data_IF_634743555351
#
_entry.id   IF_634743555351
#
_cell.length_a   1.000
_cell.length_b   1.000
_cell.length_c   1.000
_cell.angle_alpha   90.00
_cell.angle_beta   90.00
_cell.angle_gamma   90.00
#
_symmetry.space_group_name_H-M   'P 1'
#
loop_
_entity.id
_entity.type
_entity.pdbx_description
1 polymer ?
#
# COMPACT_ATOMS: atom_id res chain seq x y z
N UNK A 1 -37.11 -0.76 -106.22
CA UNK A 1 -36.16 -0.86 -105.07
C UNK A 1 -36.57 -0.02 -103.86
N UNK A 2 -36.36 -1.16 -102.83
CA UNK A 2 -36.25 -0.74 -101.15
C UNK A 2 -36.18 -0.13 -100.60
N UNK A 3 -36.52 0.90 -100.08
CA UNK A 3 -35.71 1.93 -99.03
C UNK A 3 -35.11 1.50 -97.86
N UNK A 4 -33.84 1.96 -97.22
CA UNK A 4 -33.25 1.64 -95.69
C UNK A 4 -34.36 1.82 -94.71
N UNK A 5 -34.12 1.69 -93.79
CA UNK A 5 -34.53 1.41 -92.15
C UNK A 5 -33.82 2.37 -91.20
N UNK A 6 -34.43 3.29 -90.47
CA UNK A 6 -33.69 4.35 -89.76
C UNK A 6 -32.62 3.29 -88.34
N UNK A 7 -31.93 3.77 -88.40
CA UNK A 7 -31.14 2.99 -87.03
C UNK A 7 -31.41 3.68 -85.66
N UNK A 8 -31.53 2.60 -84.81
CA UNK A 8 -31.80 3.32 -83.60
C UNK A 8 -30.92 4.54 -82.84
N UNK A 9 -31.30 5.07 -81.99
CA UNK A 9 -31.12 5.99 -81.37
C UNK A 9 -29.93 5.58 -80.42
N UNK A 10 -28.89 5.90 -79.63
CA UNK A 10 -28.02 5.75 -78.90
C UNK A 10 -28.79 6.34 -77.38
N UNK A 11 -28.85 4.97 -76.42
CA UNK A 11 -29.53 4.91 -75.29
C UNK A 11 -28.64 5.95 -74.29
N UNK A 12 -28.45 6.41 -73.48
CA UNK A 12 -27.65 7.11 -72.07
C UNK A 12 -27.79 6.77 -70.96
N UNK A 13 -26.76 6.40 -70.58
CA UNK A 13 -27.32 5.74 -69.21
C UNK A 13 -26.53 6.51 -68.08
N UNK A 14 -27.61 6.25 -66.99
CA UNK A 14 -27.04 7.03 -66.07
C UNK A 14 -26.09 6.43 -65.24
N UNK A 15 -25.12 7.65 -64.66
CA UNK A 15 -23.70 7.63 -64.01
C UNK A 15 -23.64 7.36 -62.59
N UNK A 16 -23.50 6.17 -61.84
CA UNK A 16 -24.11 6.13 -60.07
C UNK A 16 -23.77 7.42 -59.60
N UNK A 17 -24.23 8.02 -58.31
CA UNK A 17 -24.20 8.91 -57.73
C UNK A 17 -22.96 8.26 -56.68
N UNK A 18 -21.91 9.03 -55.91
CA UNK A 18 -20.57 8.72 -54.78
C UNK A 18 -21.48 8.41 -53.77
N UNK A 19 -21.57 7.51 -53.02
CA UNK A 19 -21.77 7.14 -51.74
C UNK A 19 -20.93 8.07 -50.64
N UNK A 20 -21.54 8.58 -49.99
CA UNK A 20 -20.98 8.96 -48.28
C UNK A 20 -19.85 8.34 -47.66
N UNK A 21 -18.86 9.24 -47.82
CA UNK A 21 -17.64 8.17 -46.52
C UNK A 21 -17.98 8.16 -45.30
N UNK A 22 -17.86 6.94 -44.49
CA UNK A 22 -17.98 6.61 -42.71
C UNK A 22 -17.76 7.58 -42.05
N UNK A 23 -18.48 8.19 -41.51
CA UNK A 23 -18.09 9.22 -39.87
C UNK A 23 -16.98 8.54 -39.19
N UNK A 24 -15.96 8.79 -38.69
CA UNK A 24 -15.22 8.37 -37.79
C UNK A 24 -15.85 8.40 -36.16
N UNK A 25 -16.09 7.25 -35.57
CA UNK A 25 -16.30 7.38 -34.31
C UNK A 25 -15.83 7.95 -33.26
N UNK A 26 -16.39 8.04 -32.46
CA UNK A 26 -15.71 9.15 -31.07
C UNK A 26 -14.73 8.30 -30.49
N UNK A 27 -13.65 8.63 -30.42
CA UNK A 27 -12.57 8.19 -29.38
C UNK A 27 -12.71 8.63 -27.96
N UNK A 28 -12.79 7.50 -27.20
CA UNK A 28 -13.42 7.46 -25.78
C UNK A 28 -12.37 7.95 -25.14
N UNK A 29 -12.99 9.15 -23.95
CA UNK A 29 -11.87 9.70 -23.47
C UNK A 29 -10.81 9.04 -22.34
N UNK A 30 -9.65 9.57 -21.91
CA UNK A 30 -8.56 8.74 -21.80
C UNK A 30 -9.18 8.66 -19.92
N UNK A 31 -9.72 7.41 -19.56
CA UNK A 31 -9.68 6.79 -18.23
C UNK A 31 -8.67 7.84 -16.94
N UNK A 32 -9.26 8.26 -16.14
CA UNK A 32 -8.21 8.77 -15.05
C UNK A 32 -7.62 7.78 -14.01
N UNK A 33 -6.36 8.09 -14.18
CA UNK A 33 -5.16 7.34 -13.53
C UNK A 33 -5.83 6.98 -11.84
N UNK A 34 -5.76 5.79 -11.45
CA UNK A 34 -5.97 5.41 -10.25
C UNK A 34 -5.87 6.86 -9.19
N UNK A 35 -6.40 7.25 -8.29
CA UNK A 35 -5.71 7.91 -7.10
C UNK A 35 -4.57 7.10 -6.52
N UNK A 36 -3.31 7.12 -6.31
CA UNK A 36 -2.09 6.60 -5.76
C UNK A 36 -2.93 6.17 -4.48
N UNK A 37 -2.48 4.36 -3.88
CA UNK A 37 -2.91 4.35 -2.50
C UNK A 37 -2.17 5.08 -1.49
N UNK A 38 -2.87 5.53 -0.20
CA UNK A 38 -2.19 6.34 0.94
C UNK A 38 -0.91 5.41 0.66
N UNK A 39 0.31 6.33 0.67
CA UNK A 39 1.74 5.78 1.18
C UNK A 39 1.39 5.24 2.13
N UNK A 40 2.33 4.05 3.14
CA UNK A 40 2.46 3.62 4.77
C UNK A 40 2.32 3.77 5.44
N UNK A 41 3.08 5.00 5.73
CA UNK A 41 3.34 6.06 6.87
C UNK A 41 1.96 6.95 6.94
N UNK A 42 1.15 7.37 6.00
CA UNK A 42 -0.10 8.45 5.60
C UNK A 42 -0.72 8.04 6.40
N UNK A 43 -1.13 6.21 6.41
CA UNK A 43 -2.45 6.12 7.15
C UNK A 43 -2.11 6.11 8.70
N UNK A 44 -0.48 6.51 9.27
CA UNK A 44 -0.87 6.96 10.79
C UNK A 44 -1.35 8.29 11.26
N UNK A 45 -2.29 8.99 10.10
CA UNK A 45 -3.19 10.31 10.31
C UNK A 45 -4.54 9.79 10.87
N UNK A 46 -4.58 9.45 11.93
CA UNK A 46 -6.18 9.41 13.03
C UNK A 46 -6.87 7.77 12.94
N UNK A 47 -6.05 7.02 13.00
CA UNK A 47 -6.57 6.00 12.90
C UNK A 47 -5.41 4.90 14.12
N UNK A 48 -6.05 3.73 14.49
CA UNK A 48 -5.29 2.65 15.11
C UNK A 48 -5.04 1.83 13.74
N UNK A 49 -4.09 1.50 13.44
CA UNK A 49 -3.22 0.95 12.44
C UNK A 49 -2.69 -0.59 12.96
N UNK A 50 -2.70 -1.26 12.18
CA UNK A 50 -2.80 -2.64 12.34
C UNK A 50 -1.31 -2.86 11.79
N UNK A 51 -0.32 -3.64 11.86
CA UNK A 51 1.25 -4.03 11.69
C UNK A 51 1.34 -5.36 11.29
N UNK A 52 1.64 -5.73 9.85
CA UNK A 52 2.13 -7.47 9.42
C UNK A 52 2.99 -7.22 8.72
N UNK A 53 3.77 -8.48 9.20
CA UNK A 53 5.43 -8.93 8.23
C UNK A 53 4.94 -9.24 6.81
N UNK A 54 5.60 -8.25 6.07
CA UNK A 54 5.72 -8.40 4.63
C UNK A 54 5.67 -9.42 3.87
N UNK A 55 6.40 -10.55 4.05
CA UNK A 55 6.29 -11.78 4.25
C UNK A 55 5.09 -12.85 4.50
N UNK A 56 4.03 -12.17 4.77
CA UNK A 56 2.66 -12.98 4.83
C UNK A 56 2.87 -13.91 6.25
N UNK A 57 4.02 -13.79 7.62
CA UNK A 57 4.06 -14.21 7.90
C UNK A 57 3.03 -14.20 9.61
N UNK A 58 2.46 -13.13 9.31
CA UNK A 58 1.78 -12.56 10.84
C UNK A 58 1.32 -10.86 11.03
N UNK A 59 0.71 -10.89 11.88
CA UNK A 59 0.99 -9.59 12.44
C UNK A 59 1.42 -9.04 13.64
N UNK A 60 1.78 -8.22 14.30
CA UNK A 60 2.55 -8.02 15.75
C UNK A 60 1.76 -8.42 16.63
N UNK A 61 2.44 -9.01 17.61
CA UNK A 61 1.43 -9.45 18.88
C UNK A 61 2.99 -9.29 19.99
N UNK A 62 2.05 -9.92 21.13
CA UNK A 62 2.89 -9.82 22.22
C UNK A 62 2.61 -11.10 22.80
N UNK A 63 3.85 -11.90 23.61
CA UNK A 63 3.64 -13.11 24.20
C UNK A 63 3.75 -13.09 25.97
N UNK A 64 3.61 -13.82 26.41
CA UNK A 64 3.43 -13.69 28.13
C UNK A 64 4.66 -13.82 28.63
N UNK A 65 5.57 -13.33 28.24
CA UNK A 65 6.93 -12.26 28.31
C UNK A 65 6.92 -11.11 28.21
N UNK A 66 5.58 -10.48 27.62
CA UNK A 66 6.16 -8.94 26.89
C UNK A 66 6.93 -8.75 26.01
N UNK A 67 7.36 -9.58 25.17
CA UNK A 67 8.02 -9.81 24.22
C UNK A 67 7.26 -9.69 22.99
N UNK A 68 7.32 -8.57 21.69
CA UNK A 68 7.18 -8.56 20.81
C UNK A 68 7.98 -9.67 19.79
N UNK A 69 6.49 -9.98 19.17
CA UNK A 69 6.88 -11.74 18.37
C UNK A 69 5.80 -10.77 17.11
N UNK A 70 5.48 -12.31 15.94
CA UNK A 70 4.78 -12.43 14.84
C UNK A 70 3.89 -13.34 15.30
N UNK A 71 2.50 -12.97 15.06
CA UNK A 71 1.58 -14.10 15.32
C UNK A 71 0.22 -14.10 14.38
N UNK A 72 -0.46 -14.95 14.13
CA UNK A 72 -1.83 -15.27 13.36
C UNK A 72 -2.77 -14.17 14.15
N UNK A 73 -2.63 -14.17 15.44
CA UNK A 73 -3.62 -12.81 16.21
C UNK A 73 -2.54 -11.46 15.88
N UNK A 74 -3.40 -10.33 16.05
CA UNK A 74 -2.91 -9.24 15.50
C UNK A 74 -3.37 -8.27 16.69
N UNK A 75 -2.28 -7.96 17.83
CA UNK A 75 -3.47 -7.11 19.10
C UNK A 75 -2.64 -6.01 19.19
N UNK A 76 -1.27 -5.45 18.49
CA UNK A 76 -1.04 -4.09 18.72
C UNK A 76 -1.50 -3.20 17.83
N UNK A 77 -1.45 -1.76 17.78
CA UNK A 77 -1.83 -0.59 17.23
C UNK A 77 -0.62 0.27 17.49
N UNK A 78 -0.80 0.95 16.42
CA UNK A 78 0.28 2.14 17.18
C UNK A 78 -0.96 3.43 16.75
N UNK A 79 0.18 4.52 17.84
CA UNK A 79 -0.42 5.15 18.61
C UNK A 79 0.03 6.68 17.54
N UNK A 80 -0.60 7.45 16.56
CA UNK A 80 0.29 8.36 16.72
C UNK A 80 0.26 9.98 17.26
N UNK A 81 2.07 10.08 17.43
CA UNK A 81 2.21 10.96 18.66
C UNK A 81 2.23 12.72 17.84
N UNK A 82 1.48 12.90 17.15
CA UNK A 82 1.56 14.34 16.38
C UNK A 82 2.42 14.83 15.60
N UNK A 83 2.60 14.92 13.87
CA UNK A 83 3.04 14.60 12.79
C UNK A 83 4.20 13.84 13.40
N UNK A 84 5.33 14.32 11.92
CA UNK A 84 6.53 13.42 11.16
C UNK A 84 6.66 11.89 11.42
N UNK A 85 5.20 11.33 11.48
CA UNK A 85 5.07 10.04 10.94
C UNK A 85 5.61 9.47 12.02
N UNK A 86 5.24 9.75 13.79
CA UNK A 86 5.83 9.09 14.72
C UNK A 86 4.87 8.41 15.56
N UNK A 87 5.61 7.58 15.88
CA UNK A 87 4.19 6.31 17.05
C UNK A 87 5.14 6.13 18.00
N UNK A 88 4.09 5.68 19.09
CA UNK A 88 4.29 4.84 20.01
C UNK A 88 3.12 3.53 19.75
N UNK A 89 4.02 2.61 19.54
CA UNK A 89 3.76 0.90 19.92
C UNK A 89 3.12 0.72 21.25
N UNK A 90 1.93 -0.52 20.95
CA UNK A 90 1.00 -0.52 22.27
C UNK A 90 0.25 -1.94 22.30
N UNK A 91 0.01 -2.41 23.02
CA UNK A 91 -0.65 -3.89 23.17
C UNK A 91 -2.20 -3.45 23.56
N UNK A 92 -2.99 -3.83 22.52
CA UNK A 92 -4.73 -3.35 23.01
C UNK A 92 -5.33 -4.31 23.91
N UNK A 93 -4.77 -5.76 24.09
CA UNK A 93 -5.36 -6.53 25.07
C UNK A 93 -5.04 -5.98 26.71
N UNK A 94 -4.02 -5.56 26.90
CA UNK A 94 -3.47 -5.74 28.35
C UNK A 94 -4.17 -4.09 28.83
N UNK A 95 -5.06 -3.33 28.59
CA UNK A 95 -5.87 -1.98 29.02
C UNK A 95 -4.63 -1.58 29.45
N UNK A 96 -3.81 -1.90 29.97
CA UNK A 96 -2.54 -1.13 30.48
C UNK A 96 -2.00 -0.03 30.58
N UNK A 97 -1.97 0.35 29.19
CA UNK A 97 -0.94 1.31 28.09
C UNK A 97 0.28 1.18 28.10
N UNK A 98 0.94 -0.13 28.19
CA UNK A 98 2.04 -0.39 27.88
C UNK A 98 2.47 -0.33 26.37
N UNK A 99 3.77 0.47 26.31
CA UNK A 99 3.97 0.86 24.82
C UNK A 99 5.86 0.01 25.25
N UNK A 100 5.89 -0.24 23.92
CA UNK A 100 7.35 -0.84 23.27
C UNK A 100 8.39 0.20 23.81
N UNK A 101 9.50 -0.44 23.73
CA UNK A 101 11.07 -0.01 24.22
C UNK A 101 12.15 -1.23 23.50
N UNK A 102 13.02 -0.46 22.70
CA UNK A 102 14.11 -1.29 22.80
C UNK A 102 14.89 -1.84 23.83
N UNK A 103 15.02 -2.82 24.06
CA UNK A 103 15.73 -3.51 25.05
C UNK A 103 16.52 -4.99 24.54
N UNK A 104 18.23 -4.10 24.80
CA UNK A 104 19.01 -5.24 24.23
C UNK A 104 19.11 -5.45 22.92
N UNK A 105 18.46 -5.17 21.85
CA UNK A 105 17.98 -5.66 20.58
C UNK A 105 16.61 -6.15 20.01
N UNK A 106 15.63 -6.32 21.03
CA UNK A 106 14.53 -6.56 21.78
C UNK A 106 13.32 -5.64 21.63
N UNK A 107 12.26 -6.02 20.91
CA UNK A 107 10.92 -5.34 21.50
C UNK A 107 10.69 -5.38 22.82
N UNK A 108 10.03 -5.05 23.85
CA UNK A 108 9.76 -5.15 25.12
C UNK A 108 8.08 -4.15 25.33
N UNK A 109 7.57 -4.68 25.15
CA UNK A 109 6.08 -4.37 25.80
C UNK A 109 6.02 -3.90 27.22
N UNK A 110 6.64 -3.13 28.17
CA UNK A 110 7.04 -2.94 29.39
C UNK A 110 6.66 -1.47 29.62
N UNK A 111 7.31 -0.16 28.69
CA UNK A 111 7.31 0.94 29.14
C UNK A 111 5.67 1.56 29.47
N UNK A 112 5.76 2.33 30.81
CA UNK A 112 4.81 2.51 31.14
C UNK A 112 4.23 3.76 30.51
N UNK A 113 2.93 4.73 30.81
CA UNK A 113 2.28 5.62 29.75
C UNK A 113 3.24 6.61 30.04
N UNK A 114 3.66 7.58 29.24
CA UNK A 114 4.59 8.54 28.77
C UNK A 114 6.11 8.02 28.47
N UNK A 115 6.55 7.24 28.54
CA UNK A 115 7.33 6.41 28.57
C UNK A 115 8.11 5.83 27.60
N UNK A 116 6.85 5.13 26.64
CA UNK A 116 7.50 4.57 25.51
C UNK A 116 8.49 5.07 24.59
N UNK A 117 9.21 4.18 23.98
CA UNK A 117 9.69 4.65 22.65
C UNK A 117 8.83 5.15 21.27
N UNK A 118 9.43 6.08 21.00
CA UNK A 118 8.89 6.79 19.68
C UNK A 118 9.53 6.04 18.41
N UNK A 119 8.41 5.30 17.35
CA UNK A 119 8.98 5.02 16.57
C UNK A 119 8.66 5.64 15.20
N UNK A 120 9.85 5.86 14.41
CA UNK A 120 9.32 5.97 13.26
C UNK A 120 9.72 5.43 11.90
N UNK A 121 7.80 6.32 11.45
CA UNK A 121 7.43 5.01 9.94
C UNK A 121 8.16 5.86 8.39
N UNK A 122 9.22 5.38 8.12
CA UNK A 122 9.86 5.35 6.83
C UNK A 122 8.91 4.93 5.56
N UNK A 123 8.49 5.27 4.88
CA UNK A 123 8.15 4.27 3.41
C UNK A 123 9.56 3.81 2.84
N UNK A 124 8.66 2.33 2.32
CA UNK A 124 9.66 1.91 1.61
C UNK A 124 8.96 1.28 0.59
N UNK A 125 9.67 0.55 -0.62
CA UNK A 125 8.50 -0.02 -1.89
C UNK A 125 7.55 0.06 -1.67
N UNK A 126 6.87 0.06 -2.49
CA UNK A 126 5.21 -0.40 -3.24
C UNK A 126 4.57 -0.11 -1.75
N UNK A 127 4.22 0.91 -1.21
CA UNK A 127 3.27 0.79 -0.10
C UNK A 127 3.63 0.21 1.13
N UNK A 128 4.83 -0.26 1.06
CA UNK A 128 5.86 -1.11 2.45
C UNK A 128 6.24 0.21 3.31
N UNK A 129 6.22 -0.30 4.59
CA UNK A 129 7.31 0.73 5.47
C UNK A 129 8.01 -0.03 6.10
N UNK A 130 9.41 0.97 7.39
CA UNK A 130 10.07 0.19 7.72
C UNK A 130 10.19 0.96 9.05
N UNK A 131 10.07 0.57 10.10
CA UNK A 131 10.19 1.52 11.63
C UNK A 131 11.67 1.57 12.24
N UNK A 132 12.19 2.81 11.93
CA UNK A 132 13.05 2.97 12.94
C UNK A 132 12.68 3.06 14.04
N UNK A 133 13.81 3.07 15.17
CA UNK A 133 13.83 3.03 16.93
C UNK A 133 14.53 4.22 17.05
N UNK A 134 14.22 5.01 18.19
CA UNK A 134 15.44 5.90 18.16
C UNK A 134 16.70 5.87 18.41
N UNK A 135 17.08 4.35 18.65
CA UNK A 135 18.73 4.46 19.00
C UNK A 135 19.37 4.09 17.27
N UNK A 136 18.60 4.54 16.22
CA UNK A 136 19.11 4.23 14.69
C UNK A 136 18.30 3.03 14.22
N UNK A 137 18.26 2.24 14.64
CA UNK A 137 18.08 0.77 14.29
C UNK A 137 16.51 0.64 13.82
N UNK A 138 16.55 -0.87 13.15
CA UNK A 138 14.74 -0.92 12.78
C UNK A 138 14.32 -2.00 13.25
N UNK A 139 12.95 -2.11 12.77
CA UNK A 139 12.44 -3.54 13.74
C UNK A 139 12.24 -4.07 12.58
N UNK A 140 12.81 -5.43 12.97
CA UNK A 140 13.54 -6.60 12.19
C UNK A 140 12.20 -8.17 12.64
N UNK A 141 12.01 -8.80 11.82
CA UNK A 141 11.64 -9.98 12.20
C UNK A 141 12.75 -10.99 11.93
N UNK A 142 12.73 -11.65 13.12
CA UNK A 142 13.68 -12.50 13.59
C UNK A 142 13.26 -13.88 14.18
N UNK A 143 13.63 -15.05 13.17
CA UNK A 143 12.92 -16.25 13.93
C UNK A 143 11.85 -16.35 14.18
N UNK A 144 10.47 -15.36 14.21
CA UNK A 144 9.32 -14.92 14.49
C UNK A 144 9.27 -14.04 15.86
N UNK A 145 10.15 -13.43 16.23
CA UNK A 145 10.25 -12.56 17.18
C UNK A 145 10.68 -11.11 16.73
N UNK A 146 10.17 -10.23 17.10
CA UNK A 146 10.17 -8.74 16.76
C UNK A 146 11.57 -8.02 17.45
N UNK A 147 12.78 -7.85 17.04
CA UNK A 147 14.00 -7.84 17.33
C UNK A 147 14.25 -6.28 16.69
N UNK A 148 15.43 -5.47 16.56
CA UNK A 148 16.13 -4.23 16.04
C UNK A 148 17.54 -4.54 15.22
N UNK A 149 17.53 -4.17 14.29
CA UNK A 149 18.62 -4.28 13.43
C UNK A 149 19.01 -3.42 12.23
N UNK A 150 20.32 -2.78 12.46
CA UNK A 150 20.94 -1.55 11.09
C UNK A 150 20.03 -2.11 9.69
N UNK A 151 20.28 -0.95 9.12
CA UNK A 151 19.90 -1.26 7.50
C UNK A 151 21.59 -1.31 6.98
N UNK A 152 21.90 -2.21 6.23
CA UNK A 152 22.53 -2.84 5.81
C UNK A 152 22.42 -2.17 4.32
N UNK A 153 21.81 -0.92 3.67
CA UNK A 153 21.56 -0.71 2.87
C UNK A 153 19.85 -0.84 2.75
N UNK A 154 19.26 -1.10 1.43
CA UNK A 154 17.56 -1.88 1.16
C UNK A 154 17.35 -2.59 2.27
N UNK A 155 15.96 -1.97 2.67
CA UNK A 155 15.26 -2.96 3.55
C UNK A 155 14.91 -4.22 3.62
N UNK A 156 15.39 -5.36 4.15
CA UNK A 156 14.88 -7.05 3.74
C UNK A 156 13.38 -7.29 3.90
N UNK A 157 12.75 -8.10 3.47
CA UNK A 157 11.31 -8.66 3.71
C UNK A 157 11.66 -8.54 4.97
N UNK A 158 11.98 -8.68 5.94
CA UNK A 158 12.06 -9.11 7.64
C UNK A 158 11.87 -7.71 8.14
N UNK A 159 12.40 -6.66 7.66
CA UNK A 159 12.42 -5.71 7.97
C UNK A 159 11.13 -4.58 7.05
N UNK A 160 10.19 -5.03 6.45
CA UNK A 160 9.42 -4.44 5.79
C UNK A 160 8.20 -4.68 6.54
N UNK A 161 7.47 -3.89 6.21
CA UNK A 161 6.10 -4.25 7.29
C UNK A 161 4.52 -3.21 6.46
N UNK A 162 3.40 -4.09 6.47
CA UNK A 162 2.30 -3.89 5.45
C UNK A 162 1.32 -3.06 6.45
N UNK A 163 1.08 -1.80 6.74
CA UNK A 163 0.41 -0.91 7.23
C UNK A 163 -1.49 -1.46 6.89
N UNK A 164 -2.44 -1.27 7.85
CA UNK A 164 -3.94 -0.93 7.48
C UNK A 164 -4.82 -0.47 8.44
N UNK A 165 -5.67 -0.14 8.38
CA UNK A 165 -6.78 0.93 9.08
C UNK A 165 -7.48 -0.48 9.80
N UNK A 166 -7.45 -0.15 11.50
CA UNK A 166 -8.43 -1.30 12.12
C UNK A 166 -10.06 -1.05 11.37
N UNK A 167 -10.64 -2.00 10.89
CA UNK A 167 -12.07 -1.56 10.30
C UNK A 167 -13.49 -1.31 11.55
#
# INVERSE_FOLDING_TARGET
>A
APTPSPTPAPTTVPTPVPTPAPTPKPTPKPTPKPTPAPTGCALLQGAYIRIASADGSGGWAVDNSNIGIISSVDDLVSIPMGGNNQVVISDTRLKTYTYFQVVSGRMHNTAPSGSGETFTCVEVDDGLVTWRAPDGTYVTADNGKLTTAPLNGTPTIHQKWILSAWD
#
